data_IF_970794286462
#
_entry.id   IF_970794286462
#
_cell.length_a   1.000
_cell.length_b   1.000
_cell.length_c   1.000
_cell.angle_alpha   90.00
_cell.angle_beta   90.00
_cell.angle_gamma   90.00
#
_symmetry.space_group_name_H-M   'P 1'
#
loop_
_entity.id
_entity.type
_entity.pdbx_description
1 polymer ?
#
# COMPACT_ATOMS: atom_id res chain seq x y z
N UNK A 1 -55.92 25.43 -24.11
CA UNK A 1 -54.33 26.21 -23.73
C UNK A 1 -53.50 25.08 -23.09
N UNK A 2 -52.68 24.60 -23.41
CA UNK A 2 -51.69 23.29 -23.43
C UNK A 2 -50.65 23.62 -22.25
N UNK A 3 -49.96 23.21 -21.55
CA UNK A 3 -48.88 22.97 -21.32
C UNK A 3 -48.79 21.25 -20.38
N UNK A 4 -48.51 20.39 -21.05
CA UNK A 4 -48.20 19.33 -20.16
C UNK A 4 -46.46 18.96 -19.33
N UNK A 5 -46.31 19.71 -18.48
CA UNK A 5 -44.35 19.62 -18.27
C UNK A 5 -44.38 18.41 -17.48
N UNK A 6 -43.75 17.70 -18.22
CA UNK A 6 -42.79 16.43 -18.01
C UNK A 6 -41.86 17.35 -17.77
N UNK A 7 -41.42 16.91 -16.59
CA UNK A 7 -39.95 17.01 -16.45
C UNK A 7 -39.00 15.62 -16.55
N UNK A 8 -38.90 15.48 -17.47
CA UNK A 8 -37.57 14.42 -17.68
C UNK A 8 -35.98 14.87 -16.73
N UNK A 9 -36.44 14.42 -15.61
CA UNK A 9 -34.66 14.37 -14.67
C UNK A 9 -34.37 13.02 -15.38
N UNK A 10 -33.24 13.45 -16.00
CA UNK A 10 -31.96 12.77 -16.96
C UNK A 10 -30.80 12.37 -16.02
N UNK A 11 -31.40 11.71 -14.75
CA UNK A 11 -30.31 11.27 -14.53
C UNK A 11 -29.28 9.41 -14.77
N UNK A 12 -28.81 10.30 -16.02
CA UNK A 12 -27.81 9.06 -16.27
C UNK A 12 -26.50 8.71 -15.09
N UNK A 13 -26.12 7.54 -14.67
CA UNK A 13 -25.09 7.46 -14.13
C UNK A 13 -23.66 7.62 -14.63
N UNK A 14 -23.92 8.91 -14.17
CA UNK A 14 -22.04 9.51 -14.08
C UNK A 14 -21.13 8.19 -13.41
N UNK A 15 -21.01 7.48 -14.76
CA UNK A 15 -19.60 6.67 -13.84
C UNK A 15 -18.37 7.37 -13.55
N UNK A 16 -18.28 7.64 -12.50
CA UNK A 16 -17.12 8.25 -11.56
C UNK A 16 -16.13 7.05 -11.93
N UNK A 17 -15.36 8.03 -12.98
CA UNK A 17 -13.91 6.92 -13.40
C UNK A 17 -13.36 7.74 -12.54
N UNK A 18 -13.43 7.46 -11.39
CA UNK A 18 -11.71 7.88 -10.84
C UNK A 18 -10.75 7.54 -11.47
N UNK A 19 -9.88 8.91 -11.53
CA UNK A 19 -8.62 8.54 -12.26
C UNK A 19 -7.88 7.90 -11.48
N UNK A 20 -7.46 6.54 -11.94
CA UNK A 20 -6.58 5.67 -11.26
C UNK A 20 -5.39 6.06 -11.13
N UNK A 21 -4.54 6.72 -10.21
CA UNK A 21 -3.24 7.65 -10.14
C UNK A 21 -2.16 6.30 -10.95
N UNK A 22 -2.40 5.07 -10.79
CA UNK A 22 -1.46 4.19 -11.55
C UNK A 22 -1.28 3.91 -12.89
N UNK A 23 -2.53 4.62 -13.61
CA UNK A 23 -2.76 4.61 -14.96
C UNK A 23 -2.05 5.81 -15.68
N UNK A 24 -1.45 6.63 -14.96
CA UNK A 24 -0.50 7.46 -15.27
C UNK A 24 0.91 6.93 -16.14
N UNK A 25 1.35 7.52 -16.96
CA UNK A 25 2.69 7.06 -17.28
C UNK A 25 3.90 6.92 -16.19
N UNK A 26 4.48 5.69 -16.37
CA UNK A 26 5.57 5.68 -15.19
C UNK A 26 6.22 6.56 -14.65
N UNK A 27 6.86 7.69 -15.38
CA UNK A 27 7.78 8.70 -15.36
C UNK A 27 7.22 9.99 -14.66
N UNK A 28 5.46 10.29 -14.75
CA UNK A 28 4.75 11.14 -14.28
C UNK A 28 4.58 10.46 -13.10
N UNK A 29 3.94 9.07 -12.72
CA UNK A 29 3.72 8.47 -11.43
C UNK A 29 5.25 8.78 -10.56
N UNK A 30 6.11 8.46 -11.18
CA UNK A 30 7.17 8.79 -10.41
C UNK A 30 7.30 10.06 -9.66
N UNK A 31 7.76 11.29 -11.07
CA UNK A 31 7.84 12.67 -10.36
C UNK A 31 6.68 13.11 -9.01
N UNK A 32 5.55 12.09 -9.65
CA UNK A 32 4.34 12.44 -8.12
C UNK A 32 4.83 11.61 -6.98
N UNK A 33 5.63 11.21 -6.93
CA UNK A 33 5.99 9.77 -5.89
C UNK A 33 7.39 10.42 -5.36
N UNK A 34 8.17 11.12 -6.40
CA UNK A 34 9.61 11.49 -5.70
C UNK A 34 9.38 13.12 -4.67
N UNK A 35 7.95 13.29 -5.03
CA UNK A 35 7.80 14.91 -4.43
C UNK A 35 6.94 14.28 -2.71
N UNK A 36 6.45 13.12 -2.45
CA UNK A 36 6.08 12.68 -1.59
C UNK A 36 7.22 12.93 -0.24
N UNK A 37 6.64 13.52 0.73
CA UNK A 37 7.40 13.08 2.02
C UNK A 37 7.45 11.33 2.30
N UNK A 38 8.51 10.74 2.94
CA UNK A 38 8.61 9.08 3.22
C UNK A 38 7.11 8.85 3.75
N UNK A 39 6.73 9.11 5.07
CA UNK A 39 5.70 9.19 5.53
C UNK A 39 4.04 9.09 4.83
N UNK A 40 3.88 10.29 3.52
CA UNK A 40 2.84 9.98 2.86
C UNK A 40 3.32 9.08 2.00
N UNK A 41 4.39 8.73 1.21
CA UNK A 41 4.85 8.01 0.36
C UNK A 41 3.99 6.11 1.21
N UNK A 42 4.44 6.15 2.03
CA UNK A 42 4.56 4.86 2.88
C UNK A 42 2.61 4.52 2.80
N UNK A 43 1.92 5.60 3.23
CA UNK A 43 0.60 5.71 3.77
C UNK A 43 -0.09 5.36 2.00
N UNK A 44 0.72 6.20 0.75
CA UNK A 44 -0.13 6.03 -0.10
C UNK A 44 -0.09 4.36 -1.01
N UNK A 45 1.44 3.85 -0.90
CA UNK A 45 1.53 2.72 -1.13
C UNK A 45 0.88 1.45 -0.78
N UNK A 46 0.29 1.79 0.77
CA UNK A 46 -0.52 0.94 1.89
C UNK A 46 -1.70 1.16 1.45
N UNK A 47 -2.38 2.38 0.78
CA UNK A 47 -3.76 2.47 0.76
C UNK A 47 -4.06 1.52 -0.62
N UNK A 48 -3.14 1.12 -1.45
CA UNK A 48 -3.07 0.29 -2.64
C UNK A 48 -1.91 -0.72 -3.04
N UNK A 49 -1.89 -1.37 -2.10
CA UNK A 49 -0.25 -2.30 -2.06
C UNK A 49 -0.16 -3.33 -3.14
N UNK A 50 -1.20 -3.37 -3.49
CA UNK A 50 -1.73 -5.16 -5.05
C UNK A 50 -1.75 -4.06 -6.21
N UNK A 51 -1.93 -2.79 -6.46
CA UNK A 51 -1.83 -1.87 -7.41
C UNK A 51 -0.30 -1.32 -7.90
N UNK A 52 0.15 -1.05 -6.37
CA UNK A 52 1.35 -0.34 -6.13
C UNK A 52 2.72 -1.33 -6.23
N UNK A 53 2.45 -3.16 -6.11
CA UNK A 53 3.16 -3.93 -6.13
C UNK A 53 3.44 -4.00 -7.76
N UNK A 54 2.13 -4.20 -8.33
CA UNK A 54 2.73 -4.48 -10.32
C UNK A 54 2.81 -3.18 -10.69
N UNK A 55 3.00 -2.42 -10.30
CA UNK A 55 3.75 -1.22 -11.04
C UNK A 55 5.24 -1.13 -10.74
N UNK A 56 5.82 -1.85 -9.73
CA UNK A 56 6.83 -1.89 -9.85
C UNK A 56 7.44 -1.16 -8.94
N UNK A 57 6.85 -0.49 -7.76
CA UNK A 57 6.57 0.93 -7.12
C UNK A 57 7.43 0.10 -5.54
N UNK A 58 6.81 -1.26 -5.01
CA UNK A 58 7.00 -1.81 -3.88
C UNK A 58 7.91 -3.18 -4.07
N UNK A 59 8.30 -3.89 -3.37
CA UNK A 59 8.94 -5.32 -3.08
C UNK A 59 7.81 -5.94 -3.07
N UNK A 60 8.35 -7.35 -3.42
CA UNK A 60 7.11 -8.32 -3.07
C UNK A 60 7.15 -8.87 -1.94
N UNK A 61 6.09 -8.85 -1.19
CA UNK A 61 5.97 -9.80 0.24
C UNK A 61 5.88 -10.81 0.00
N UNK A 62 6.63 -11.53 0.73
CA UNK A 62 6.62 -13.02 0.84
C UNK A 62 5.72 -13.47 1.30
N UNK A 63 5.11 -14.99 1.77
CA UNK A 63 4.24 -15.60 2.41
C UNK A 63 4.33 -15.25 3.75
N UNK A 64 5.88 -15.20 4.50
CA UNK A 64 6.39 -15.38 5.61
C UNK A 64 6.25 -13.75 6.18
N UNK A 65 6.73 -13.03 5.05
CA UNK A 65 6.33 -11.46 5.39
C UNK A 65 4.63 -10.82 5.85
N UNK A 66 4.19 -11.43 5.40
CA UNK A 66 2.78 -11.69 5.35
C UNK A 66 1.95 -12.12 6.19
N UNK A 67 2.61 -13.16 6.99
CA UNK A 67 2.40 -13.75 8.31
C UNK A 67 3.08 -12.65 9.28
N UNK A 68 4.12 -12.36 9.04
CA UNK A 68 4.75 -11.45 10.30
C UNK A 68 3.95 -9.84 9.87
N UNK A 69 3.10 -9.21 8.76
CA UNK A 69 2.55 -8.07 8.99
C UNK A 69 0.90 -8.24 10.12
N UNK A 70 0.52 -9.98 9.55
CA UNK A 70 -0.77 -10.07 10.29
C UNK A 70 -0.47 -10.85 11.87
N UNK A 71 0.57 -11.46 12.41
CA UNK A 71 0.69 -11.88 13.63
C UNK A 71 1.90 -10.73 14.00
N UNK A 72 1.48 -10.38 15.08
CA UNK A 72 2.71 -9.81 15.71
C UNK A 72 3.77 -10.95 16.30
N UNK A 73 5.47 -10.31 16.18
CA UNK A 73 6.19 -11.48 16.54
C UNK A 73 6.24 -11.80 17.93
N UNK A 74 6.32 -12.90 18.20
CA UNK A 74 6.27 -13.45 19.55
C UNK A 74 7.75 -12.99 20.11
N UNK A 75 7.44 -12.22 21.04
CA UNK A 75 9.08 -11.73 22.16
C UNK A 75 10.51 -12.26 21.86
N UNK A 76 10.63 -13.45 21.05
CA UNK A 76 11.81 -14.21 20.79
C UNK A 76 11.72 -13.84 19.49
N UNK A 77 11.18 -13.07 18.63
CA UNK A 77 11.41 -12.91 17.26
C UNK A 77 12.28 -11.79 16.99
N UNK A 78 13.65 -12.09 16.92
CA UNK A 78 14.24 -10.74 16.40
C UNK A 78 13.79 -10.17 15.15
N UNK A 79 13.03 -8.81 15.47
CA UNK A 79 13.40 -8.11 14.62
C UNK A 79 14.42 -7.55 13.67
N UNK A 80 15.15 -7.10 12.95
CA UNK A 80 16.50 -6.60 12.28
C UNK A 80 16.58 -5.49 12.99
N UNK A 81 15.84 -4.42 13.55
CA UNK A 81 16.10 -3.90 14.54
C UNK A 81 15.14 -3.94 15.30
N UNK A 82 15.79 -4.36 17.25
CA UNK A 82 14.90 -4.07 18.16
C UNK A 82 14.64 -2.82 18.21
N UNK A 83 13.71 -2.02 17.84
CA UNK A 83 13.40 -0.84 18.14
C UNK A 83 13.33 0.70 19.24
N UNK A 84 13.07 -0.24 20.19
CA UNK A 84 12.55 -0.53 21.40
C UNK A 84 13.84 0.24 21.61
N UNK A 85 14.77 0.88 21.66
CA UNK A 85 16.30 1.10 21.99
C UNK A 85 16.38 2.70 21.06
N UNK A 86 15.94 2.82 19.31
CA UNK A 86 16.02 3.73 18.72
C UNK A 86 15.15 4.82 19.33
N UNK A 87 15.29 6.02 19.51
CA UNK A 87 14.18 7.01 19.76
C UNK A 87 13.50 7.37 18.34
N UNK A 88 12.18 7.99 18.12
CA UNK A 88 11.60 8.28 17.10
C UNK A 88 12.08 9.36 15.78
N UNK A 89 12.59 10.29 16.69
CA UNK A 89 13.19 11.25 15.57
C UNK A 89 14.40 10.54 14.63
N UNK A 90 15.00 9.36 15.81
CA UNK A 90 16.47 8.77 14.98
C UNK A 90 16.02 7.73 13.75
N UNK A 91 14.97 7.13 14.30
CA UNK A 91 13.96 6.33 13.39
C UNK A 91 13.66 6.67 11.86
N UNK A 92 12.74 7.89 11.85
CA UNK A 92 12.55 8.75 10.65
C UNK A 92 13.29 9.04 9.96
N UNK A 93 14.99 9.88 10.83
CA UNK A 93 15.98 9.92 10.16
C UNK A 93 16.61 8.98 8.99
N UNK A 94 16.56 7.60 9.69
CA UNK A 94 16.79 6.38 9.19
C UNK A 94 15.75 6.24 7.94
N UNK A 95 14.76 6.24 8.20
CA UNK A 95 13.29 5.96 6.92
C UNK A 95 13.50 6.84 5.84
N UNK A 96 14.10 8.74 6.17
CA UNK A 96 14.34 9.74 5.39
C UNK A 96 15.67 9.38 4.52
N UNK A 97 16.32 8.38 4.71
CA UNK A 97 17.59 8.27 4.24
C UNK A 97 17.89 6.91 3.25
N UNK A 98 16.52 6.14 3.59
CA UNK A 98 16.51 5.14 2.13
C UNK A 98 15.88 5.38 1.44
N UNK A 99 16.49 4.63 0.10
CA UNK A 99 15.60 4.54 -1.11
C UNK A 99 14.09 4.26 -1.13
N UNK A 100 13.20 4.24 -2.00
CA UNK A 100 12.14 4.16 -1.74
C UNK A 100 11.61 2.57 -1.79
N UNK A 101 12.12 1.77 -2.40
CA UNK A 101 12.63 0.83 -2.28
C UNK A 101 12.60 0.15 -1.00
N UNK A 102 14.39 0.08 -0.74
CA UNK A 102 14.98 0.10 0.85
C UNK A 102 13.58 -0.19 1.70
N UNK A 103 13.32 1.76 1.95
CA UNK A 103 12.75 1.86 2.76
C UNK A 103 11.19 1.24 2.78
N UNK A 104 10.90 0.65 1.65
CA UNK A 104 9.43 -0.57 1.79
C UNK A 104 10.25 -1.87 2.72
N UNK A 105 11.38 -2.31 2.02
CA UNK A 105 11.56 -3.54 2.64
C UNK A 105 12.06 -3.18 4.02
N UNK A 106 12.42 -2.35 4.75
CA UNK A 106 12.22 -1.76 6.10
C UNK A 106 11.04 -1.31 7.19
N UNK A 107 10.44 -0.91 6.44
CA UNK A 107 9.06 -0.74 6.50
C UNK A 107 8.55 -2.26 7.18
N UNK A 108 8.04 -3.06 5.63
CA UNK A 108 7.70 -4.20 6.38
C UNK A 108 8.70 -5.12 7.14
N UNK A 109 9.65 -5.28 7.27
CA UNK A 109 10.46 -6.01 8.30
C UNK A 109 10.16 -5.30 9.31
N UNK A 110 10.03 -4.05 9.99
CA UNK A 110 9.53 -3.28 11.14
C UNK A 110 8.24 -3.30 11.22
N UNK A 111 7.78 -3.39 10.87
CA UNK A 111 6.12 -3.12 10.46
C UNK A 111 5.14 -2.93 12.13
N UNK A 112 5.69 -3.87 12.72
CA UNK A 112 4.79 -3.80 13.77
C UNK A 112 4.90 -2.49 15.22
N UNK A 113 6.50 -2.32 15.16
CA UNK A 113 7.61 -1.38 15.39
C UNK A 113 7.09 -0.04 15.71
N UNK A 114 7.35 0.17 14.11
CA UNK A 114 6.50 1.42 13.45
C UNK A 114 5.01 1.51 13.63
N UNK A 115 4.17 0.63 13.52
CA UNK A 115 2.41 0.72 13.47
C UNK A 115 2.76 1.53 14.97
N UNK A 116 3.17 0.57 16.28
CA UNK A 116 3.00 1.25 17.90
C UNK A 116 3.73 2.10 17.82
N UNK A 117 4.79 3.24 16.70
CA UNK A 117 4.98 4.70 16.86
C UNK A 117 3.92 5.36 15.82
N UNK A 118 2.68 4.53 14.97
CA UNK A 118 2.19 5.61 14.66
C UNK A 118 2.83 6.22 13.09
N UNK A 119 3.84 5.35 12.37
CA UNK A 119 4.72 5.91 11.30
C UNK A 119 4.32 4.89 10.10
N UNK A 120 3.68 4.21 10.50
CA UNK A 120 2.62 3.38 9.24
C UNK A 120 1.32 3.07 9.65
N UNK A 121 0.63 2.78 8.67
CA UNK A 121 -0.85 2.75 8.66
C UNK A 121 -1.15 1.53 9.24
N UNK A 122 -2.53 1.45 9.71
CA UNK A 122 -3.01 -0.21 10.67
C UNK A 122 -3.80 -0.66 9.48
N UNK A 123 -2.97 -1.99 8.87
CA UNK A 123 -3.86 -2.54 8.50
C UNK A 123 -5.13 -3.47 8.95
N UNK A 124 -5.82 -3.50 8.29
CA UNK A 124 -6.91 -4.41 8.94
C UNK A 124 -7.03 -5.60 8.74
N UNK A 125 -7.66 -6.83 8.71
CA UNK A 125 -8.02 -8.25 8.08
C UNK A 125 -7.93 -8.02 6.84
N UNK A 126 -8.98 -7.30 6.30
CA UNK A 126 -9.44 -7.29 4.85
C UNK A 126 -8.40 -6.95 3.84
N UNK A 127 -7.77 -5.84 4.39
CA UNK A 127 -6.21 -5.04 3.59
C UNK A 127 -5.31 -5.97 3.61
N UNK A 128 -5.08 -7.55 4.90
CA UNK A 128 -3.96 -8.29 4.60
C UNK A 128 -4.62 -9.26 3.36
N UNK A 129 -5.68 -9.49 3.74
CA UNK A 129 -6.31 -10.44 2.52
C UNK A 129 -6.25 -10.10 1.22
N UNK A 130 -6.58 -8.77 1.03
CA UNK A 130 -6.49 -8.30 -0.95
C UNK A 130 -4.74 -8.24 -0.88
N UNK A 131 -3.42 -7.88 -0.06
CA UNK A 131 -2.42 -8.15 -0.04
C UNK A 131 -1.97 -9.72 -0.50
N UNK A 132 -2.61 -10.10 0.28
CA UNK A 132 -2.42 -11.74 -0.08
C UNK A 132 -3.25 -12.09 -1.07
N UNK A 133 -4.14 -12.35 -1.34
CA UNK A 133 -5.07 -12.67 -2.73
C UNK A 133 -4.18 -12.26 -4.23
N UNK A 134 -3.51 -10.49 -4.21
CA UNK A 134 -2.71 -9.84 -4.93
C UNK A 134 -1.02 -10.63 -5.50
N UNK A 135 -0.65 -11.00 -4.22
CA UNK A 135 0.86 -11.58 -4.09
C UNK A 135 0.86 -13.49 -4.17
N UNK A 136 -0.38 -13.44 -4.10
CA UNK A 136 -0.27 -15.60 -3.84
C UNK A 136 -0.22 -15.61 -5.63
N UNK A 137 0.88 -16.53 -5.69
CA UNK A 137 0.40 -17.08 -7.39
C UNK A 137 -0.88 -17.49 -7.59
N UNK A 138 -1.13 -16.41 -8.91
CA UNK A 138 -2.13 -17.24 -9.66
C UNK A 138 -2.41 -18.54 -10.12
N UNK A 139 -2.22 -19.43 -8.92
CA UNK A 139 -2.63 -21.02 -10.34
C UNK A 139 -3.88 -20.73 -10.38
N UNK A 140 -4.30 -21.41 -11.48
CA UNK A 140 -5.47 -21.58 -12.80
C UNK A 140 -5.76 -20.64 -13.59
N UNK A 141 -4.71 -20.41 -14.36
CA UNK A 141 -5.41 -20.09 -15.90
C UNK A 141 -4.24 -20.51 -17.26
N UNK A 142 -3.03 -21.61 -17.13
CA UNK A 142 -2.44 -21.88 -17.80
C UNK A 142 -2.67 -23.37 -18.25
N UNK A 143 -3.86 -24.08 -18.37
CA UNK A 143 -4.37 -25.20 -18.70
C UNK A 143 -5.95 -25.01 -19.55
N UNK A 144 -5.61 -24.77 -20.69
CA UNK A 144 -6.24 -24.75 -21.52
C UNK A 144 -5.71 -24.20 -23.16
N UNK A 145 -5.07 -25.63 -23.59
CA UNK A 145 -4.83 -25.55 -25.01
C UNK A 145 -4.51 -27.16 -25.60
#
# INVERSE_FOLDING_TARGET
MSESSSSQTLSGPIASTEPRIFTLPPELLDHILQSLDPESYINFVFADYPTAFVSGLVPRITQRTLLQLRYPPSSSTPGLFRSRAVPNELMLMIIRRLSRHDMMNFVLANYHDLRARSMVPSLTPIELGRIWNAIAPSHINDARV
#
